data_IF_263630643987
#
_entry.id   IF_263630643987
#
_cell.length_a   1.000
_cell.length_b   1.000
_cell.length_c   1.000
_cell.angle_alpha   90.00
_cell.angle_beta   90.00
_cell.angle_gamma   90.00
#
_symmetry.space_group_name_H-M   'P 1'
#
loop_
_entity.id
_entity.type
_entity.pdbx_description
1 polymer ?
#
# COMPACT_ATOMS: atom_id res chain seq x y z
N UNK A 1 -21.62 -16.27 -8.69
CA UNK A 1 -20.09 -15.14 -10.33
C UNK A 1 -19.15 -15.79 -9.46
N UNK A 2 -17.76 -16.25 -10.45
CA UNK A 2 -16.58 -16.42 -9.53
C UNK A 2 -16.29 -14.71 -9.24
N UNK A 3 -15.27 -14.78 -8.20
CA UNK A 3 -14.64 -13.49 -7.97
C UNK A 3 -13.45 -13.71 -8.27
N UNK A 4 -12.78 -12.68 -9.09
CA UNK A 4 -10.91 -12.36 -9.46
C UNK A 4 -10.15 -12.58 -8.30
N UNK A 5 -10.94 -12.78 -6.96
CA UNK A 5 -9.98 -13.17 -5.81
C UNK A 5 -9.79 -14.31 -5.86
N UNK A 6 -10.89 -15.49 -6.39
CA UNK A 6 -10.69 -16.44 -6.11
C UNK A 6 -9.57 -17.39 -7.09
N UNK A 7 -9.07 -16.62 -8.40
CA UNK A 7 -8.32 -16.88 -8.71
C UNK A 7 -6.48 -16.63 -9.15
N UNK A 8 -6.71 -15.71 -7.83
CA UNK A 8 -5.29 -14.93 -7.11
C UNK A 8 -4.43 -16.04 -6.66
N UNK A 9 -2.92 -16.14 -7.46
CA UNK A 9 -1.89 -16.79 -6.40
C UNK A 9 -1.80 -16.74 -4.65
N UNK A 10 -1.61 -17.81 -4.03
CA UNK A 10 -1.29 -17.38 -2.56
C UNK A 10 0.09 -17.66 -2.16
N UNK A 11 0.96 -17.14 -1.33
CA UNK A 11 0.00 -15.29 -0.94
C UNK A 11 0.14 -14.61 -2.57
N UNK A 12 -1.23 -13.48 -2.56
CA UNK A 12 -1.07 -12.55 -3.20
C UNK A 12 -0.89 -11.17 -2.68
N UNK A 13 -0.11 -10.70 -3.54
CA UNK A 13 0.15 -9.00 -3.27
C UNK A 13 -0.61 -7.84 -3.56
N UNK A 14 -0.56 -7.12 -2.79
CA UNK A 14 -1.74 -6.14 -2.79
C UNK A 14 -0.77 -4.89 -2.25
N UNK A 15 -1.07 -3.97 -3.48
CA UNK A 15 -0.25 -2.38 -2.90
C UNK A 15 -1.17 -1.65 -2.10
N UNK A 16 -1.08 -1.18 -1.08
CA UNK A 16 -1.67 -0.62 -0.14
C UNK A 16 -2.43 1.15 -0.44
N UNK A 17 -3.55 1.22 -0.33
CA UNK A 17 -4.60 2.59 -0.75
C UNK A 17 -3.56 3.53 -0.01
N UNK A 18 -3.11 4.84 -0.37
CA UNK A 18 -2.25 5.68 0.00
C UNK A 18 -2.77 6.62 -0.63
N UNK A 19 -3.51 7.46 0.12
CA UNK A 19 -3.79 9.11 -0.38
C UNK A 19 -2.75 9.89 -0.70
N UNK A 20 -3.14 10.43 -1.88
CA UNK A 20 -2.10 11.55 -2.43
C UNK A 20 -0.74 10.84 -2.99
N UNK A 21 -1.12 9.47 -3.17
CA UNK A 21 0.18 8.27 -3.79
C UNK A 21 -0.03 7.40 -4.72
N UNK A 22 -1.94 6.91 -4.57
CA UNK A 22 -1.89 5.28 -5.50
C UNK A 22 -2.42 6.06 -6.36
N UNK A 23 -2.96 6.81 -6.74
CA UNK A 23 -3.08 7.37 -8.16
C UNK A 23 -2.75 6.57 -9.10
N UNK A 24 -3.40 6.70 -10.56
CA UNK A 24 -2.88 6.48 -11.47
C UNK A 24 -1.14 6.19 -12.09
N UNK A 25 -1.03 7.30 -11.72
CA UNK A 25 0.40 7.56 -12.04
C UNK A 25 1.49 6.87 -11.07
N UNK A 26 1.27 6.49 -9.93
CA UNK A 26 2.09 5.94 -9.21
C UNK A 26 1.93 4.46 -9.31
N UNK A 27 0.31 3.70 -9.49
CA UNK A 27 0.02 2.32 -9.99
C UNK A 27 1.18 1.89 -11.24
N UNK A 28 0.92 3.07 -12.25
CA UNK A 28 1.34 2.80 -13.17
C UNK A 28 3.32 2.50 -12.88
N UNK A 29 3.67 3.00 -12.10
CA UNK A 29 5.07 3.49 -11.80
C UNK A 29 5.26 2.25 -10.88
N UNK A 30 4.45 1.53 -10.67
CA UNK A 30 4.44 0.29 -9.32
C UNK A 30 4.77 -0.75 -10.22
N UNK A 31 3.97 -0.61 -11.28
CA UNK A 31 3.28 -2.02 -12.17
C UNK A 31 4.57 -2.15 -13.30
N UNK A 32 5.40 -1.20 -13.37
CA UNK A 32 6.41 -1.07 -14.83
C UNK A 32 7.89 -1.40 -13.32
N UNK A 33 7.50 -0.85 -12.68
CA UNK A 33 8.54 -1.54 -11.03
C UNK A 33 8.85 -3.00 -11.20
N UNK A 34 7.14 -3.21 -10.75
CA UNK A 34 7.10 -5.09 -10.40
C UNK A 34 5.95 -5.17 -10.14
N UNK A 35 4.83 -5.25 -10.88
CA UNK A 35 3.08 -5.61 -10.15
C UNK A 35 3.06 -6.23 -9.23
N UNK A 36 2.47 -6.08 -8.25
CA UNK A 36 1.92 -6.76 -7.09
C UNK A 36 0.33 -7.48 -8.31
N UNK A 37 -0.07 -8.20 -7.51
CA UNK A 37 -1.52 -8.80 -7.80
C UNK A 37 -2.48 -8.39 -8.17
N UNK A 38 -2.73 -7.18 -6.91
CA UNK A 38 -3.94 -6.31 -6.74
C UNK A 38 -3.76 -5.14 -6.49
N UNK A 39 -4.53 -4.22 -6.98
CA UNK A 39 -4.46 -2.64 -7.34
C UNK A 39 -5.70 -2.17 -6.32
N UNK A 40 -5.25 -1.46 -5.62
CA UNK A 40 -6.27 -0.73 -5.12
C UNK A 40 -5.85 1.38 -5.45
N UNK A 41 -7.09 1.62 -5.48
CA UNK A 41 -7.32 3.34 -5.64
C UNK A 41 -6.82 3.84 -4.62
N UNK A 42 -6.88 5.31 -4.81
CA UNK A 42 -6.79 6.12 -3.23
C UNK A 42 -8.31 5.81 -3.01
N UNK A 43 -7.95 6.46 -1.58
CA UNK A 43 -9.57 5.77 -1.07
C UNK A 43 -10.51 7.87 -1.34
N UNK A 44 -11.90 7.43 -1.81
CA UNK A 44 -12.72 8.42 -2.61
C UNK A 44 -14.00 8.34 -1.42
N UNK A 45 -13.68 9.32 -1.03
CA UNK A 45 -15.46 10.03 -0.01
C UNK A 45 -16.57 9.81 -0.82
N UNK A 46 -17.83 9.13 -0.45
CA UNK A 46 -18.73 8.60 -0.55
C UNK A 46 -19.50 9.78 -0.72
N UNK A 47 -20.13 10.66 0.61
CA UNK A 47 -20.66 11.34 0.88
C UNK A 47 -20.29 13.03 -0.19
N UNK A 48 -18.79 12.87 0.15
CA UNK A 48 -18.35 13.83 -0.62
C UNK A 48 -18.98 13.60 -2.11
N UNK A 49 -18.62 12.86 -2.85
CA UNK A 49 -19.23 12.42 -4.43
C UNK A 49 -20.81 12.65 -4.23
N UNK A 50 -21.57 12.00 -3.50
CA UNK A 50 -23.07 12.15 -3.84
C UNK A 50 -23.56 13.87 -3.88
N UNK A 51 -22.87 14.52 -2.93
CA UNK A 51 -23.24 16.27 -2.86
C UNK A 51 -21.98 16.85 -3.72
N UNK A 52 -21.38 16.52 -4.41
CA UNK A 52 -20.51 17.32 -5.49
C UNK A 52 -20.12 16.86 -6.26
N UNK A 53 -20.44 15.38 -6.96
CA UNK A 53 -20.18 14.59 -7.89
C UNK A 53 -17.96 14.42 -7.92
N UNK A 54 -17.98 14.10 -9.34
CA UNK A 54 -16.08 14.22 -9.55
C UNK A 54 -15.01 15.10 -8.70
N UNK A 55 -15.58 16.12 -8.67
CA UNK A 55 -15.07 17.08 -8.26
C UNK A 55 -14.76 17.19 -7.00
N UNK A 56 -15.18 16.37 -6.50
CA UNK A 56 -15.28 16.24 -4.66
C UNK A 56 -13.98 14.96 -4.51
N UNK A 57 -13.69 13.62 -5.63
CA UNK A 57 -12.98 13.18 -5.30
C UNK A 57 -11.53 13.09 -6.30
N UNK A 58 -11.96 14.06 -6.71
CA UNK A 58 -10.42 14.70 -7.43
C UNK A 58 -9.16 13.75 -8.33
N UNK A 59 -10.19 13.19 -8.61
CA UNK A 59 -9.60 12.40 -10.17
C UNK A 59 -9.02 11.01 -9.22
N UNK A 60 -9.78 10.42 -7.67
CA UNK A 60 -9.28 9.27 -7.32
C UNK A 60 -9.54 7.86 -7.87
N UNK A 61 -10.55 7.94 -9.01
CA UNK A 61 -11.36 6.94 -9.31
C UNK A 61 -10.19 6.76 -10.90
N UNK A 62 -9.35 7.84 -11.66
CA UNK A 62 -9.24 7.84 -12.53
C UNK A 62 -8.30 6.45 -12.71
N UNK A 63 -8.37 5.41 -13.90
CA UNK A 63 -8.07 4.08 -13.96
C UNK A 63 -7.53 4.56 -15.89
N UNK A 64 -6.77 2.98 -15.70
CA UNK A 64 -7.13 2.81 -17.56
C UNK A 64 -7.16 1.23 -17.59
N UNK A 65 -7.62 1.05 -19.19
CA UNK A 65 -8.44 -0.38 -19.30
C UNK A 65 -7.30 -1.40 -18.82
N UNK A 66 -5.77 -1.61 -19.02
CA UNK A 66 -5.32 -2.44 -18.96
C UNK A 66 -4.57 -2.41 -16.96
N UNK A 67 -5.41 -2.01 -16.65
CA UNK A 67 -5.18 -2.19 -14.70
C UNK A 67 -6.32 -2.69 -14.36
N UNK A 68 -6.11 -4.35 -14.06
CA UNK A 68 -6.65 -5.34 -13.94
C UNK A 68 -6.07 -6.24 -12.79
N UNK A 69 -6.53 -7.18 -12.06
CA UNK A 69 -7.94 -6.95 -11.23
C UNK A 69 -7.14 -5.08 -10.41
N UNK A 70 -8.38 -4.15 -10.29
CA UNK A 70 -8.60 -3.03 -9.37
C UNK A 70 -9.34 -2.81 -8.72
N UNK A 71 -8.98 -2.36 -7.18
CA UNK A 71 -10.36 -2.50 -6.31
C UNK A 71 -10.44 -0.88 -6.23
N UNK A 72 -11.67 -0.64 -6.27
CA UNK A 72 -12.22 0.79 -5.76
C UNK A 72 -11.93 1.27 -4.10
N UNK A 73 -11.11 1.82 -3.45
CA UNK A 73 -11.41 2.24 -2.00
C UNK A 73 -12.32 3.44 -2.07
N UNK A 74 -13.17 3.06 -0.98
CA UNK A 74 -14.42 4.36 -0.73
C UNK A 74 -14.64 4.24 0.92
N UNK A 75 -14.56 5.22 1.38
CA UNK A 75 -15.05 5.31 2.42
C UNK A 75 -16.33 6.44 2.84
N UNK A 76 -16.92 6.27 4.42
CA UNK A 76 -18.21 7.47 4.54
C UNK A 76 -18.66 6.55 5.67
N UNK A 77 -19.79 7.05 6.21
CA UNK A 77 -20.77 6.72 7.37
C UNK A 77 -21.84 6.36 6.99
N UNK A 78 -22.56 6.95 5.87
CA UNK A 78 -23.27 6.75 5.18
C UNK A 78 -24.36 5.99 4.29
N UNK A 79 -25.30 4.94 4.68
CA UNK A 79 -25.07 3.93 3.91
C UNK A 79 -25.60 4.27 2.94
N UNK A 80 -26.68 5.27 2.46
CA UNK A 80 -27.57 5.72 1.17
C UNK A 80 -26.25 5.97 0.24
N UNK A 81 -25.15 6.84 0.97
CA UNK A 81 -24.19 7.12 0.08
C UNK A 81 -22.84 5.98 -0.39
N UNK A 82 -22.82 5.07 0.35
CA UNK A 82 -22.00 3.90 0.15
C UNK A 82 -22.57 2.94 -0.72
N UNK A 83 -24.22 3.19 -0.92
CA UNK A 83 -24.74 2.04 -2.32
C UNK A 83 -24.60 2.73 -3.34
N UNK A 84 -25.08 4.38 -3.64
CA UNK A 84 -24.87 5.11 -4.52
C UNK A 84 -23.75 4.81 -5.09
N UNK A 85 -22.35 5.39 -4.18
CA UNK A 85 -21.00 5.42 -4.70
C UNK A 85 -20.25 4.19 -5.06
N UNK A 86 -21.04 3.16 -4.67
CA UNK A 86 -20.60 1.62 -5.26
C UNK A 86 -21.25 1.46 -6.04
N UNK A 87 -22.41 2.15 -6.38
CA UNK A 87 -23.25 1.13 -7.63
C UNK A 87 -22.32 2.02 -8.75
N UNK A 88 -21.87 3.43 -8.68
CA UNK A 88 -20.76 4.30 -9.60
C UNK A 88 -19.51 3.28 -9.61
N UNK A 89 -18.56 3.19 -8.84
CA UNK A 89 -17.67 2.25 -9.27
C UNK A 89 -17.93 1.25 -10.17
N UNK A 90 -19.07 0.58 -9.68
CA UNK A 90 -19.65 -0.75 -10.41
C UNK A 90 -19.70 0.00 -11.74
N UNK A 91 -20.36 0.61 -12.57
CA UNK A 91 -20.36 1.15 -13.50
C UNK A 91 -19.12 2.00 -14.26
N UNK A 92 -18.19 2.02 -13.75
CA UNK A 92 -17.20 3.15 -13.94
C UNK A 92 -16.07 1.13 -14.34
N UNK A 93 -16.65 0.14 -13.94
CA UNK A 93 -15.77 -1.33 -14.43
C UNK A 93 -14.56 -1.32 -13.24
N UNK A 94 -14.68 -1.12 -12.27
CA UNK A 94 -14.20 -1.54 -11.26
C UNK A 94 -14.32 -3.07 -11.00
N UNK A 95 -13.09 -3.85 -10.40
CA UNK A 95 -12.77 -5.25 -10.22
C UNK A 95 -13.60 -5.63 -8.87
N UNK A 96 -13.30 -4.81 -7.89
CA UNK A 96 -14.15 -5.00 -6.71
C UNK A 96 -13.96 -3.86 -5.94
N UNK A 97 -15.24 -3.54 -4.62
CA UNK A 97 -15.09 -2.28 -4.54
C UNK A 97 -13.90 -2.51 -2.73
N UNK A 98 -13.52 -1.85 -1.86
CA UNK A 98 -12.76 -1.99 -0.35
C UNK A 98 -13.42 -0.92 0.05
N UNK A 99 -13.82 -1.28 1.60
CA UNK A 99 -14.46 -0.39 2.61
C UNK A 99 -12.80 0.39 3.25
N UNK A 100 -12.80 1.56 3.37
CA UNK A 100 -11.70 1.70 4.23
C UNK A 100 -12.27 2.06 5.50
N UNK A 101 -11.80 1.32 6.53
CA UNK A 101 -12.04 1.35 7.98
C UNK A 101 -11.10 1.74 8.95
N UNK A 102 -10.06 1.79 8.36
CA UNK A 102 -8.55 2.10 8.65
C UNK A 102 -8.25 3.48 8.66
N UNK A 103 -8.45 4.41 7.92
CA UNK A 103 -7.51 5.84 8.19
C UNK A 103 -7.89 6.40 9.41
N UNK A 104 -6.79 6.44 10.17
CA UNK A 104 -6.75 7.79 11.25
C UNK A 104 -6.27 8.97 10.86
N UNK A 105 -6.62 9.59 9.71
CA UNK A 105 -6.75 10.52 9.38
C UNK A 105 -7.72 11.99 10.34
N UNK A 106 -7.39 12.60 10.77
CA UNK A 106 -8.54 13.73 11.00
C UNK A 106 -10.00 13.98 10.25
N UNK A 107 -9.24 14.23 9.26
CA UNK A 107 -10.48 14.23 8.16
C UNK A 107 -11.76 13.08 7.96
N UNK A 108 -10.94 12.27 7.60
CA UNK A 108 -11.56 10.58 7.51
C UNK A 108 -12.49 10.07 8.87
N UNK A 109 -12.30 10.50 10.11
CA UNK A 109 -12.58 10.26 11.43
C UNK A 109 -13.93 10.79 11.44
N UNK A 110 -13.95 11.60 10.82
CA UNK A 110 -15.33 12.70 11.25
C UNK A 110 -16.66 11.69 10.36
N UNK A 111 -16.47 11.08 9.42
CA UNK A 111 -17.66 10.64 9.02
C UNK A 111 -17.39 9.09 8.83
N UNK A 112 -16.29 8.66 8.71
CA UNK A 112 -15.82 7.23 8.49
C UNK A 112 -14.77 6.70 8.63
N UNK A 113 -13.65 6.16 8.36
CA UNK A 113 -12.09 5.47 8.37
C UNK A 113 -12.62 4.46 9.64
N UNK A 114 -11.15 4.78 10.61
CA UNK A 114 -10.89 4.19 11.52
C UNK A 114 -12.27 4.43 12.94
N UNK A 115 -13.15 5.52 12.35
CA UNK A 115 -13.95 5.79 13.56
C UNK A 115 -15.11 4.73 13.14
N UNK A 116 -15.73 3.98 12.39
CA UNK A 116 -16.22 2.97 12.26
C UNK A 116 -15.89 1.89 12.85
N UNK A 117 -14.49 1.73 13.73
CA UNK A 117 -14.41 0.73 14.70
C UNK A 117 -15.55 1.13 16.07
N UNK A 118 -15.60 1.95 16.42
CA UNK A 118 -16.32 2.27 17.59
C UNK A 118 -17.73 2.73 17.26
N UNK A 119 -18.58 2.46 16.19
CA UNK A 119 -19.41 2.29 15.42
C UNK A 119 -19.99 0.77 14.31
N UNK A 120 -20.11 -0.06 15.08
CA UNK A 120 -19.85 -1.45 14.33
C UNK A 120 -21.45 -1.53 13.57
N UNK A 121 -22.39 -0.64 14.66
CA UNK A 121 -23.61 -0.57 13.56
C UNK A 121 -23.64 -0.15 12.14
N UNK A 122 -22.99 1.11 11.82
CA UNK A 122 -22.79 1.84 11.07
C UNK A 122 -21.77 1.21 10.15
N UNK A 123 -20.82 0.22 10.48
CA UNK A 123 -20.06 0.30 9.96
C UNK A 123 -20.57 -1.38 8.73
N UNK A 124 -21.37 -2.30 9.38
CA UNK A 124 -21.85 -3.26 9.10
C UNK A 124 -22.87 -2.92 7.87
N UNK A 125 -24.05 -1.60 8.40
CA UNK A 125 -24.61 -0.73 7.34
C UNK A 125 -24.58 -0.66 5.78
N UNK A 126 -22.96 0.01 6.09
CA UNK A 126 -21.81 0.31 4.92
C UNK A 126 -21.61 -0.61 4.23
N UNK A 127 -20.96 -1.80 4.52
CA UNK A 127 -20.84 -3.00 4.16
C UNK A 127 -22.02 -3.65 3.18
N UNK A 128 -23.49 -3.72 4.15
CA UNK A 128 -24.71 -3.90 3.20
C UNK A 128 -24.73 -3.45 2.10
N UNK A 129 -24.47 -2.06 2.36
CA UNK A 129 -24.90 -1.36 1.33
C UNK A 129 -23.91 -0.98 -0.26
N UNK A 130 -22.73 -1.45 -0.16
CA UNK A 130 -21.79 -1.61 -0.89
C UNK A 130 -22.12 -2.65 -1.80
N UNK A 131 -22.45 -4.19 -1.04
CA UNK A 131 -22.92 -5.06 -1.51
C UNK A 131 -24.21 -4.93 -2.86
N UNK A 132 -24.81 -4.16 -2.63
CA UNK A 132 -25.90 -3.55 -3.41
C UNK A 132 -25.35 -3.51 -4.91
N UNK A 133 -24.17 -3.18 -5.19
CA UNK A 133 -23.57 -2.73 -6.39
C UNK A 133 -22.89 -4.55 -6.98
N UNK A 134 -23.00 -5.36 -6.41
CA UNK A 134 -22.87 -6.49 -7.43
C UNK A 134 -21.62 -7.32 -7.42
N UNK A 135 -20.81 -6.03 -6.78
CA UNK A 135 -19.40 -6.32 -6.84
C UNK A 135 -18.87 -6.91 -5.44
N UNK A 136 -17.49 -7.90 -5.59
CA UNK A 136 -16.79 -8.12 -4.88
C UNK A 136 -16.67 -6.86 -3.23
N UNK A 137 -16.75 -7.12 -1.91
CA UNK A 137 -16.69 -6.28 -1.25
C UNK A 137 -15.63 -7.10 0.02
N UNK A 138 -14.23 -5.74 -0.13
CA UNK A 138 -13.59 -5.97 0.99
C UNK A 138 -13.35 -5.07 2.13
N UNK A 139 -12.99 -4.84 2.98
CA UNK A 139 -12.63 -4.42 3.85
C UNK A 139 -11.27 -3.99 4.72
N UNK A 140 -10.79 -3.13 4.51
CA UNK A 140 -9.49 -3.18 5.04
C UNK A 140 -9.26 -2.06 6.63
N UNK A 141 -8.98 -2.36 7.80
CA UNK A 141 -9.08 -2.09 8.80
C UNK A 141 -8.36 -1.88 9.94
N UNK A 142 -8.55 -2.00 10.92
CA UNK A 142 -6.55 -2.17 12.19
C UNK A 142 -7.72 -2.93 13.59
N UNK A 143 -6.66 -3.30 13.89
CA UNK A 143 -6.78 -4.07 15.31
C UNK A 143 -8.16 -3.74 16.05
N UNK A 144 -7.85 -2.48 16.06
CA UNK A 144 -8.98 -1.14 17.26
C UNK A 144 -8.32 -0.17 17.11
N UNK A 145 -9.61 0.81 17.63
CA UNK A 145 -9.35 2.21 17.57
C UNK A 145 -8.19 2.31 19.31
N UNK A 146 -8.75 1.71 20.17
CA UNK A 146 -7.63 2.40 21.57
C UNK A 146 -6.73 1.97 22.26
N UNK A 147 -7.39 0.95 22.39
CA UNK A 147 -6.71 -0.86 22.68
C UNK A 147 -6.85 -1.94 21.85
N UNK A 148 -6.09 -2.89 21.99
CA UNK A 148 -5.21 -3.72 20.95
C UNK A 148 -5.94 -4.96 21.50
N UNK A 149 -6.78 -5.44 22.34
CA UNK A 149 -8.21 -6.26 22.85
C UNK A 149 -9.66 -6.17 21.75
N UNK A 150 -9.54 -5.03 21.69
CA UNK A 150 -10.88 -4.59 20.52
C UNK A 150 -10.92 -5.46 19.40
N UNK A 151 -9.60 -6.22 18.88
CA UNK A 151 -9.59 -6.68 18.02
C UNK A 151 -10.85 -7.76 18.22
N UNK A 152 -10.50 -8.67 18.73
CA UNK A 152 -11.75 -10.21 18.61
C UNK A 152 -13.14 -9.82 18.39
N UNK A 153 -13.50 -8.76 19.13
CA UNK A 153 -15.12 -8.28 19.04
C UNK A 153 -15.10 -7.19 17.47
N UNK A 154 -14.27 -6.70 17.17
CA UNK A 154 -14.17 -5.43 15.78
C UNK A 154 -14.20 -6.71 14.93
N UNK A 155 -13.23 -7.46 14.06
CA UNK A 155 -12.74 -9.04 13.28
C UNK A 155 -14.14 -9.47 13.37
N UNK A 156 -14.32 -9.67 14.60
CA UNK A 156 -15.87 -11.00 14.32
C UNK A 156 -16.75 -10.26 13.67
N UNK A 157 -17.16 -8.76 14.16
CA UNK A 157 -18.47 -8.05 13.60
C UNK A 157 -17.80 -8.13 12.13
N UNK A 158 -17.05 -7.38 11.96
CA UNK A 158 -16.85 -7.66 10.04
C UNK A 158 -16.37 -8.74 9.33
N UNK A 159 -16.15 -10.29 10.13
CA UNK A 159 -15.63 -11.76 9.10
C UNK A 159 -17.73 -11.91 9.22
N UNK A 160 -18.37 -11.64 10.25
CA UNK A 160 -19.84 -12.06 9.80
C UNK A 160 -20.61 -11.77 9.06
N UNK A 161 -19.86 -10.66 7.88
CA UNK A 161 -20.51 -10.05 6.90
C UNK A 161 -20.34 -10.46 5.59
N UNK A 162 -19.87 -11.48 5.32
CA UNK A 162 -19.22 -12.45 4.17
C UNK A 162 -19.06 -11.62 3.07
N UNK A 163 -17.63 -11.05 3.49
CA UNK A 163 -16.17 -10.33 2.84
C UNK A 163 -16.05 -11.01 2.07
N UNK A 164 -15.23 -10.47 0.65
CA UNK A 164 -14.56 -11.25 -0.31
C UNK A 164 -13.30 -11.77 0.59
N UNK A 165 -12.73 -10.27 0.82
CA UNK A 165 -11.13 -10.28 1.59
C UNK A 165 -11.25 -9.00 2.99
N UNK A 166 -10.68 -9.67 3.95
CA UNK A 166 -10.28 -8.75 5.24
C UNK A 166 -8.81 -8.58 5.24
N UNK A 167 -8.56 -7.05 5.30
CA UNK A 167 -7.10 -6.97 5.27
C UNK A 167 -6.96 -6.30 6.68
N UNK A 168 -6.32 -6.70 7.31
CA UNK A 168 -6.30 -6.25 8.60
C UNK A 168 -4.60 -5.30 8.86
N UNK A 169 -4.52 -3.94 9.42
CA UNK A 169 -3.51 -3.31 9.78
C UNK A 169 -3.48 -3.49 10.73
N UNK A 170 -1.93 -4.15 11.56
CA UNK A 170 -1.80 -5.02 12.32
C UNK A 170 -1.37 -4.14 13.76
N UNK A 171 -2.46 -2.74 14.02
CA UNK A 171 -2.22 -2.02 14.98
C UNK A 171 -3.26 -0.86 14.93
N UNK A 172 -3.50 -0.47 16.06
CA UNK A 172 -4.75 0.48 16.49
C UNK A 172 -4.48 1.51 16.21
N UNK A 173 -5.95 1.84 16.09
CA UNK A 173 -5.79 3.33 15.79
C UNK A 173 -4.76 4.98 16.15
N UNK A 174 -5.20 4.46 17.43
CA UNK A 174 -4.29 5.02 18.86
C UNK A 174 -2.76 5.37 18.18
N UNK A 175 -2.22 4.18 18.05
CA UNK A 175 -0.84 3.75 17.93
C UNK A 175 -0.09 4.23 16.72
N UNK A 176 -1.07 4.16 15.38
CA UNK A 176 -0.82 4.65 14.10
C UNK A 176 0.33 4.25 13.81
N UNK A 177 1.42 4.30 13.43
CA UNK A 177 2.57 4.03 13.06
C UNK A 177 3.74 3.94 14.18
N UNK A 178 3.39 4.35 15.08
CA UNK A 178 4.65 5.03 16.25
C UNK A 178 4.88 3.58 17.16
N UNK A 179 4.22 2.60 17.13
CA UNK A 179 4.98 0.83 17.46
C UNK A 179 5.23 0.13 16.24
N UNK A 180 5.89 -1.14 16.90
CA UNK A 180 5.60 -2.52 15.76
C UNK A 180 4.15 -2.82 15.83
N UNK A 181 4.25 -3.02 14.21
CA UNK A 181 3.06 -4.05 14.02
C UNK A 181 3.25 -5.27 14.74
N UNK A 182 2.18 -5.68 14.96
CA UNK A 182 1.81 -6.82 16.06
C UNK A 182 1.63 -7.74 14.96
N UNK A 183 2.44 -8.70 14.66
CA UNK A 183 2.33 -10.09 13.75
C UNK A 183 2.29 -11.01 14.92
N UNK A 184 2.53 -11.19 16.27
CA UNK A 184 2.31 -12.19 17.19
C UNK A 184 0.97 -12.35 17.04
N UNK A 185 -0.25 -11.72 17.13
CA UNK A 185 -1.48 -11.70 16.53
C UNK A 185 -1.89 -12.59 15.47
N UNK A 186 -1.37 -12.55 14.45
CA UNK A 186 -1.79 -13.18 12.99
C UNK A 186 -2.13 -14.86 13.48
N UNK A 187 -1.82 -15.41 13.98
CA UNK A 187 -2.27 -17.07 14.26
C UNK A 187 -3.67 -16.88 14.83
N UNK A 188 -4.31 -15.92 15.82
CA UNK A 188 -5.16 -15.87 16.50
C UNK A 188 -6.16 -14.74 15.71
N UNK A 189 -5.96 -14.21 14.56
CA UNK A 189 -6.66 -14.11 13.65
C UNK A 189 -7.16 -14.55 13.01
N UNK A 190 -5.83 -15.76 12.28
CA UNK A 190 -6.22 -16.43 11.47
C UNK A 190 -7.62 -17.19 12.29
N UNK A 191 -7.43 -18.04 13.17
CA UNK A 191 -8.37 -18.97 13.98
C UNK A 191 -9.74 -18.14 13.98
N UNK A 192 -9.77 -16.89 14.21
CA UNK A 192 -11.03 -16.15 14.27
C UNK A 192 -11.47 -16.02 12.69
N UNK A 193 -11.06 -16.19 12.01
CA UNK A 193 -11.43 -16.04 10.65
C UNK A 193 -12.41 -17.17 9.89
N UNK A 194 -11.54 -17.78 10.57
CA UNK A 194 -11.79 -20.26 10.30
C UNK A 194 -12.84 -20.17 11.37
N UNK A 195 -13.29 -20.00 12.15
CA UNK A 195 -14.45 -20.13 13.10
C UNK A 195 -15.67 -19.35 12.82
N UNK A 196 -15.03 -18.09 12.00
CA UNK A 196 -16.59 -17.76 11.93
C UNK A 196 -17.00 -17.45 10.20
N UNK A 197 -15.69 -17.13 9.20
CA UNK A 197 -16.03 -17.26 7.86
C UNK A 197 -14.71 -17.42 7.14
N UNK A 198 -15.20 -19.52 7.27
CA UNK A 198 -13.40 -19.98 6.70
C UNK A 198 -13.37 -19.26 4.69
N UNK A 199 -14.67 -18.81 4.35
CA UNK A 199 -14.57 -18.28 2.96
C UNK A 199 -14.16 -17.17 2.76
N UNK A 200 -13.88 -16.28 3.77
CA UNK A 200 -13.46 -14.62 3.93
C UNK A 200 -11.45 -14.89 3.58
N UNK A 201 -11.19 -14.49 2.05
CA UNK A 201 -9.48 -14.10 2.32
C UNK A 201 -9.13 -13.06 3.50
N UNK A 202 -8.24 -13.70 3.66
CA UNK A 202 -7.27 -12.83 5.14
C UNK A 202 -6.15 -12.35 4.65
N UNK A 203 -5.65 -11.02 4.71
CA UNK A 203 -4.38 -10.08 4.17
C UNK A 203 -4.47 -9.48 5.61
N UNK A 204 -2.82 -9.70 5.75
CA UNK A 204 -2.11 -8.59 6.59
C UNK A 204 -1.70 -7.33 6.20
N UNK A 205 -1.42 -6.25 6.98
CA UNK A 205 -0.56 -5.12 6.47
C UNK A 205 0.02 -4.49 7.76
N UNK A 206 1.09 -3.95 7.80
CA UNK A 206 2.10 -3.35 8.54
C UNK A 206 3.18 -4.03 8.72
N UNK A 207 4.15 -3.00 8.51
CA UNK A 207 5.68 -3.20 8.82
C UNK A 207 6.30 -4.34 7.66
N UNK A 208 5.36 -4.51 6.62
CA UNK A 208 6.38 -5.52 5.59
C UNK A 208 6.76 -5.13 4.54
N UNK A 209 8.26 -5.27 4.44
CA UNK A 209 9.03 -4.57 3.46
C UNK A 209 9.04 -4.47 2.20
N UNK A 210 9.06 -5.64 1.50
CA UNK A 210 9.07 -6.37 0.34
C UNK A 210 8.35 -7.79 -0.01
N UNK A 211 8.34 -8.34 -0.94
CA UNK A 211 7.81 -9.75 -1.20
C UNK A 211 8.44 -10.78 -0.22
N UNK A 212 9.69 -10.90 -0.22
CA UNK A 212 10.57 -11.98 0.68
C UNK A 212 9.95 -11.96 1.81
N UNK A 213 10.27 -10.54 2.19
CA UNK A 213 9.81 -10.60 4.04
C UNK A 213 8.33 -10.81 3.82
N UNK A 214 7.37 -10.64 3.30
CA UNK A 214 5.77 -11.41 2.76
C UNK A 214 5.48 -12.57 2.88
N UNK A 215 6.56 -13.49 1.56
CA UNK A 215 7.14 -15.22 1.77
C UNK A 215 7.22 -15.38 2.99
N UNK A 216 7.97 -14.86 4.20
CA UNK A 216 8.65 -15.35 5.10
C UNK A 216 7.55 -15.28 6.13
N UNK A 217 6.16 -14.43 6.23
CA UNK A 217 5.65 -14.27 6.84
C UNK A 217 4.08 -15.70 6.33
N UNK A 218 3.55 -15.39 4.95
CA UNK A 218 3.13 -16.19 4.73
C UNK A 218 3.64 -17.97 5.19
N UNK A 219 4.79 -18.19 5.09
CA UNK A 219 5.22 -19.64 5.49
C UNK A 219 5.59 -20.08 6.67
N UNK A 220 5.31 -18.65 7.72
CA UNK A 220 5.66 -18.74 9.35
C UNK A 220 4.07 -18.76 9.83
N UNK A 221 2.65 -18.45 9.20
CA UNK A 221 1.57 -18.52 9.26
C UNK A 221 0.64 -18.84 8.41
N UNK A 222 0.55 -20.25 8.14
CA UNK A 222 -0.36 -20.74 7.30
C UNK A 222 -1.74 -20.83 7.09
N UNK A 223 -2.56 -20.16 6.27
CA UNK A 223 -3.91 -19.86 6.75
C UNK A 223 -4.49 -18.29 5.82
N UNK A 224 -2.80 -17.88 5.84
CA UNK A 224 -3.10 -15.98 5.57
C UNK A 224 -3.43 -16.76 3.97
N UNK A 225 -3.53 -15.25 3.43
CA UNK A 225 -4.56 -15.16 1.77
C UNK A 225 -2.99 -14.30 1.17
N UNK A 226 -3.15 -13.49 1.77
CA UNK A 226 -2.81 -12.11 1.13
C UNK A 226 -2.28 -11.52 1.95
N UNK A 227 -0.85 -10.53 1.23
CA UNK A 227 -0.06 -9.58 2.12
C UNK A 227 -0.09 -8.05 1.42
N UNK A 228 -0.66 -7.17 2.05
CA UNK A 228 -0.22 -5.46 1.36
C UNK A 228 0.65 -5.20 2.26
N UNK A 229 1.42 -4.15 1.12
CA UNK A 229 2.63 -3.85 1.32
C UNK A 229 2.71 -2.29 1.32
N UNK A 230 2.87 -1.33 1.95
CA UNK A 230 2.70 0.50 2.01
C UNK A 230 3.76 0.73 1.92
N UNK A 231 4.54 1.53 2.88
CA UNK A 231 5.32 2.17 3.27
C UNK A 231 6.95 1.59 2.52
N UNK A 232 6.85 0.19 1.70
CA UNK A 232 7.61 -0.51 1.18
C UNK A 232 8.39 -0.19 0.38
N UNK A 233 7.31 0.50 -0.72
CA UNK A 233 7.91 1.19 -1.64
C UNK A 233 8.44 2.16 -1.77
N UNK A 234 8.00 3.18 -0.91
CA UNK A 234 8.79 4.26 -0.74
C UNK A 234 10.22 3.83 -0.36
N UNK A 235 11.02 2.76 0.34
CA UNK A 235 12.11 2.70 0.57
C UNK A 235 12.66 1.35 -0.50
N UNK A 236 11.95 0.49 -1.31
CA UNK A 236 12.25 0.33 -2.71
C UNK A 236 10.95 -0.15 -3.65
N UNK A 237 10.64 0.73 -4.85
CA UNK A 237 10.03 0.48 -5.67
C UNK A 237 9.94 -0.83 -6.23
N UNK A 238 10.98 -1.63 -6.45
CA UNK A 238 11.04 -2.91 -6.95
C UNK A 238 10.35 -3.88 -6.10
N UNK A 239 9.77 -3.45 -4.57
CA UNK A 239 9.56 -4.48 -3.14
C UNK A 239 8.67 -5.25 -3.71
N UNK A 240 7.63 -5.68 -4.95
CA UNK A 240 7.02 -6.31 -5.38
C UNK A 240 8.17 -7.52 -5.96
N UNK A 241 8.83 -7.05 -7.11
CA UNK A 241 9.73 -8.73 -7.67
C UNK A 241 9.67 -9.22 -6.78
N UNK A 242 9.64 -10.59 -7.55
CA UNK A 242 9.63 -12.17 -7.28
C UNK A 242 11.21 -12.11 -6.77
N UNK A 243 11.93 -12.49 -5.78
CA UNK A 243 13.07 -12.85 -5.74
C UNK A 243 14.11 -12.87 -6.82
N UNK A 244 15.00 -12.18 -7.42
CA UNK A 244 15.71 -12.31 -8.08
C UNK A 244 16.32 -13.33 -7.29
N UNK A 245 16.80 -14.99 -7.27
CA UNK A 245 18.08 -15.64 -6.42
C UNK A 245 19.44 -14.54 -6.90
N UNK A 246 19.31 -13.88 -6.59
CA UNK A 246 20.89 -13.04 -6.69
C UNK A 246 21.59 -14.16 -5.53
N UNK A 247 22.86 -15.07 -6.24
CA UNK A 247 23.28 -15.94 -5.28
C UNK A 247 23.54 -14.97 -4.31
N UNK A 248 23.47 -15.85 -2.91
CA UNK A 248 23.82 -15.35 -1.61
C UNK A 248 25.46 -15.33 -1.24
N UNK A 249 26.28 -14.33 -2.06
CA UNK A 249 27.29 -14.14 -1.95
C UNK A 249 27.82 -12.75 -1.73
N UNK A 250 27.41 -12.76 -0.35
CA UNK A 250 28.03 -11.59 0.44
C UNK A 250 27.46 -10.05 0.13
N UNK A 251 26.48 -9.95 0.74
CA UNK A 251 25.78 -8.67 1.25
C UNK A 251 26.47 -9.02 2.92
N UNK A 252 27.54 -8.83 3.17
CA UNK A 252 28.13 -9.32 5.00
C UNK A 252 27.55 -7.71 5.07
N UNK A 253 26.90 -7.99 6.02
CA UNK A 253 26.53 -7.35 7.42
C UNK A 253 25.76 -5.68 6.85
N UNK A 254 24.84 -5.29 7.06
CA UNK A 254 23.98 -4.53 7.64
C UNK A 254 22.49 -4.32 8.29
N UNK A 255 22.64 -4.15 9.46
CA UNK A 255 21.10 -4.41 10.09
C UNK A 255 20.93 -5.74 11.16
N UNK A 256 22.39 -5.86 11.92
CA UNK A 256 21.61 -6.63 13.04
C UNK A 256 21.03 -5.47 14.08
N UNK A 257 19.91 -5.17 14.61
CA UNK A 257 19.95 -4.56 15.66
C UNK A 257 20.41 -5.03 16.93
N UNK A 258 20.46 -3.78 18.21
CA UNK A 258 21.04 -4.42 19.65
C UNK A 258 21.02 -5.43 19.78
N UNK A 259 21.35 -6.47 19.89
CA UNK A 259 21.49 -7.67 21.07
C UNK A 259 22.99 -7.39 21.86
N UNK A 260 22.71 -7.32 23.22
CA UNK A 260 23.52 -6.62 24.20
C UNK A 260 23.48 -8.32 24.32
N UNK A 261 25.23 -8.14 24.26
CA UNK A 261 26.48 -8.99 24.55
C UNK A 261 27.59 -7.66 24.92
N UNK A 262 27.88 -7.74 26.34
CA UNK A 262 28.82 -7.20 27.22
C UNK A 262 29.86 -8.44 26.81
N UNK A 263 31.05 -7.82 25.90
CA UNK A 263 32.75 -8.42 26.03
C UNK A 263 33.16 -7.40 25.19
N UNK A 264 34.42 -6.60 25.92
CA UNK A 264 35.11 -5.63 25.31
C UNK A 264 36.43 -6.08 24.24
N UNK A 265 36.39 -6.19 22.79
CA UNK A 265 37.41 -6.19 22.02
C UNK A 265 37.14 -5.32 20.82
N UNK A 266 38.10 -3.90 20.89
CA UNK A 266 37.80 -3.23 19.45
C UNK A 266 38.58 -4.18 18.55
N UNK A 267 37.61 -4.73 17.81
CA UNK A 267 38.38 -4.95 16.34
C UNK A 267 38.16 -4.01 15.33
N UNK A 268 39.23 -3.14 14.83
CA UNK A 268 38.80 -2.15 13.67
C UNK A 268 38.96 -2.25 12.29
N UNK A 269 37.23 -2.64 11.95
CA UNK A 269 36.89 -2.76 10.74
C UNK A 269 37.30 -1.73 9.74
N UNK A 270 38.37 -1.99 9.11
CA UNK A 270 38.87 -1.72 7.64
C UNK A 270 37.76 -2.13 6.65
N UNK A 271 36.78 -0.92 6.18
CA UNK A 271 36.01 -1.07 5.14
C UNK A 271 36.96 -1.31 3.90
N UNK A 272 36.73 -2.83 3.50
CA UNK A 272 37.52 -2.52 2.17
C UNK A 272 36.95 -1.95 1.27
N UNK A 273 37.25 -2.02 -0.10
CA UNK A 273 37.06 -1.32 -1.27
C UNK A 273 35.75 -1.75 -1.65
N UNK A 274 34.83 -1.32 -2.39
CA UNK A 274 33.86 -2.31 -3.40
C UNK A 274 34.47 -2.88 -4.33
N UNK A 275 34.10 -4.41 -4.34
CA UNK A 275 34.72 -5.03 -5.66
C UNK A 275 33.95 -4.93 -7.27
N UNK A 276 34.61 -4.74 -8.19
CA UNK A 276 34.41 -4.47 -9.55
C UNK A 276 32.51 -5.54 -9.54
N UNK A 277 32.58 -6.38 -9.22
CA UNK A 277 30.91 -6.95 -9.38
C UNK A 277 29.81 -5.70 -8.03
N UNK A 278 30.54 -5.56 -7.40
CA UNK A 278 29.84 -5.01 -6.71
C UNK A 278 29.39 -3.29 -6.98
N UNK A 279 30.44 -2.60 -7.90
CA UNK A 279 30.41 -1.55 -8.32
C UNK A 279 29.59 -1.68 -9.72
N UNK A 280 29.69 -2.96 -10.64
CA UNK A 280 29.07 -3.03 -11.67
C UNK A 280 26.83 -3.13 -11.25
N UNK A 281 27.02 -3.53 -10.27
CA UNK A 281 25.41 -3.86 -9.93
C UNK A 281 24.85 -2.34 -9.45
N UNK A 282 25.61 -1.86 -8.88
CA UNK A 282 25.26 -0.16 -7.94
C UNK A 282 25.06 0.65 -9.39
N UNK A 283 25.74 0.55 -10.20
CA UNK A 283 25.38 1.38 -11.37
C UNK A 283 24.46 0.29 -12.32
N UNK A 284 24.16 -0.03 -12.25
CA UNK A 284 22.90 -0.82 -13.14
C UNK A 284 21.78 -0.71 -11.90
N UNK A 285 21.46 -0.76 -10.79
CA UNK A 285 20.70 -0.13 -9.58
C UNK A 285 20.10 1.45 -9.98
N UNK A 286 21.31 2.27 -10.32
CA UNK A 286 20.80 3.60 -10.46
C UNK A 286 20.27 3.96 -11.64
N UNK A 287 20.56 3.10 -12.86
CA UNK A 287 19.97 3.65 -14.15
C UNK A 287 18.67 3.22 -14.03
N UNK A 288 18.29 1.73 -13.27
CA UNK A 288 16.99 1.47 -13.29
C UNK A 288 16.09 2.65 -12.21
N UNK A 289 16.73 2.93 -11.71
CA UNK A 289 15.78 4.02 -11.17
C UNK A 289 15.08 4.69 -11.61
N UNK A 290 16.47 5.38 -12.01
CA UNK A 290 16.57 6.95 -13.50
C UNK A 290 15.53 6.65 -14.23
N UNK A 291 15.51 5.61 -14.84
CA UNK A 291 14.71 5.07 -15.89
C UNK A 291 13.08 5.19 -15.54
N UNK A 292 13.39 4.38 -13.97
CA UNK A 292 11.25 4.77 -13.66
C UNK A 292 11.21 5.79 -13.04
N UNK A 293 12.07 6.75 -12.58
CA UNK A 293 12.12 8.08 -12.66
C UNK A 293 11.29 8.81 -13.71
N UNK A 294 11.83 9.04 -14.88
CA UNK A 294 11.62 9.35 -16.56
C UNK A 294 10.63 8.86 -16.48
N UNK A 295 9.95 7.21 -16.48
CA UNK A 295 8.65 6.68 -16.80
C UNK A 295 7.50 7.51 -15.93
N UNK A 296 7.39 7.80 -14.41
CA UNK A 296 7.50 9.19 -13.72
C UNK A 296 7.13 10.42 -14.35
N UNK A 297 7.88 10.63 -14.58
CA UNK A 297 7.75 12.05 -15.13
C UNK A 297 6.62 12.28 -16.52
N UNK A 298 6.81 11.48 -17.37
CA UNK A 298 6.54 11.36 -18.13
C UNK A 298 4.80 10.60 -18.10
N UNK A 299 4.11 9.80 -17.14
CA UNK A 299 3.07 9.78 -16.75
C UNK A 299 2.39 10.65 -16.11
N UNK A 300 2.98 11.50 -15.15
CA UNK A 300 2.74 12.85 -14.43
C UNK A 300 2.74 13.86 -15.68
N UNK A 301 3.54 13.86 -16.74
CA UNK A 301 2.58 15.14 -17.82
C UNK A 301 1.79 14.49 -18.55
N UNK A 302 1.05 13.51 -18.59
CA UNK A 302 0.65 12.46 -19.34
C UNK A 302 -0.81 13.32 -19.09
N UNK A 303 -0.78 13.03 -17.35
CA UNK A 303 -2.34 13.17 -16.55
C UNK A 303 -2.44 14.21 -15.42
N UNK A 304 -1.58 14.98 -15.43
CA UNK A 304 -1.49 15.77 -14.81
C UNK A 304 -2.69 16.71 -15.50
N UNK A 305 -3.11 17.23 -16.55
CA UNK A 305 -4.25 17.56 -17.20
C UNK A 305 -5.74 17.49 -16.39
N UNK A 306 -5.70 15.92 -16.56
CA UNK A 306 -6.82 15.13 -15.93
C UNK A 306 -7.11 14.99 -14.40
N UNK A 307 -6.13 15.07 -13.71
CA UNK A 307 -5.75 14.66 -11.67
C UNK A 307 -5.20 16.06 -11.42
N UNK A 308 -5.37 17.42 -12.22
CA UNK A 308 -5.05 18.87 -11.48
C UNK A 308 -4.08 19.08 -10.71
N UNK A 309 -3.30 17.64 -10.81
CA UNK A 309 -2.11 17.74 -9.54
C UNK A 309 -1.14 18.83 -9.54
N UNK A 310 -0.46 19.77 -8.85
CA UNK A 310 0.50 20.96 -8.75
C UNK A 310 1.48 19.36 -9.02
N UNK A 311 2.42 20.25 -9.55
CA UNK A 311 4.03 19.70 -10.02
C UNK A 311 4.71 19.19 -8.22
N UNK A 312 4.69 20.32 -7.39
CA UNK A 312 4.96 20.02 -5.48
C UNK A 312 4.87 18.67 -5.06
N UNK A 313 3.44 18.33 -5.33
CA UNK A 313 3.49 16.74 -5.30
C UNK A 313 4.08 15.41 -5.72
N UNK A 314 4.48 15.79 -6.74
CA UNK A 314 5.76 14.92 -6.97
C UNK A 314 7.05 14.70 -6.48
N UNK A 315 7.52 15.94 -6.00
CA UNK A 315 8.51 15.94 -5.42
C UNK A 315 8.81 14.76 -4.11
N UNK A 316 8.15 14.93 -3.51
CA UNK A 316 7.99 13.66 -2.51
C UNK A 316 8.37 11.73 -2.77
N UNK A 317 8.17 12.11 -4.25
CA UNK A 317 8.59 10.14 -4.58
C UNK A 317 10.19 10.81 -5.30
N UNK A 318 10.68 11.80 -5.30
CA UNK A 318 12.13 11.85 -5.57
C UNK A 318 13.15 11.12 -4.54
N UNK A 319 13.17 10.85 -3.83
CA UNK A 319 13.59 10.35 -2.90
C UNK A 319 13.35 8.72 -2.83
N UNK A 320 12.51 8.01 -4.02
CA UNK A 320 12.48 7.14 -4.36
C UNK A 320 14.03 6.60 -5.01
N UNK A 321 13.32 7.30 -5.99
CA UNK A 321 14.52 7.52 -7.10
C UNK A 321 16.22 7.83 -6.91
N UNK A 322 16.12 8.63 -5.99
CA UNK A 322 17.58 9.37 -6.26
C UNK A 322 18.35 8.90 -4.83
N UNK A 323 18.50 7.55 -4.90
CA UNK A 323 19.29 6.82 -3.81
C UNK A 323 20.20 5.73 -3.83
N UNK A 324 20.81 5.82 -3.07
CA UNK A 324 22.05 4.70 -2.84
C UNK A 324 23.24 4.49 -3.64
N UNK A 325 23.24 5.73 -4.16
CA UNK A 325 24.66 6.50 -4.71
C UNK A 325 25.80 7.34 -4.62
N UNK A 326 26.43 7.37 -4.85
CA UNK A 326 27.33 8.52 -4.24
C UNK A 326 26.74 10.10 -5.18
N UNK A 327 26.73 10.98 -4.42
CA UNK A 327 26.15 12.32 -4.98
C UNK A 327 24.60 12.43 -4.83
N UNK A 328 23.93 11.47 -4.63
CA UNK A 328 22.72 11.34 -4.57
C UNK A 328 21.68 11.88 -3.34
N UNK A 329 22.76 12.33 -2.60
CA UNK A 329 22.27 13.84 -1.42
C UNK A 329 21.62 15.17 -2.05
N UNK A 330 22.64 15.57 -2.55
CA UNK A 330 23.09 16.95 -3.13
C UNK A 330 22.14 16.86 -4.63
N UNK A 331 22.00 15.82 -5.20
CA UNK A 331 20.96 15.50 -6.63
C UNK A 331 19.94 15.61 -6.02
N UNK A 332 19.34 15.31 -5.28
CA UNK A 332 17.91 15.31 -4.35
C UNK A 332 17.63 16.91 -4.05
N UNK A 333 18.68 17.36 -3.29
CA UNK A 333 18.29 19.09 -2.51
C UNK A 333 18.54 20.51 -4.14
N UNK A 334 18.71 19.60 -5.09
CA UNK A 334 19.08 20.07 -6.67
C UNK A 334 17.40 20.19 -7.08
N UNK A 335 17.15 18.50 -7.26
CA UNK A 335 16.09 18.46 -7.57
C UNK A 335 14.35 19.05 -6.92
N UNK A 336 14.94 19.13 -5.51
CA UNK A 336 13.42 19.75 -4.33
C UNK A 336 13.34 21.54 -5.24
N UNK A 337 14.53 22.25 -5.84
CA UNK A 337 14.34 23.05 -6.08
C UNK A 337 13.73 23.53 -7.62
N UNK A 338 13.47 22.38 -8.06
CA UNK A 338 12.79 22.53 -9.50
C UNK A 338 11.67 22.43 -9.90
N UNK A 339 10.87 23.54 -10.86
CA UNK A 339 9.66 23.96 -10.71
C UNK A 339 8.57 23.16 -11.72
N UNK A 340 9.63 22.17 -12.60
CA UNK A 340 8.59 21.47 -13.51
C UNK A 340 9.67 20.02 -13.80
N UNK A 341 8.64 19.20 -14.82
CA UNK A 341 9.14 17.75 -15.00
C UNK A 341 10.74 18.43 -16.18
N UNK A 342 10.94 19.33 -16.98
CA UNK A 342 11.48 19.43 -17.97
C UNK A 342 12.95 19.68 -17.27
N UNK A 343 12.63 20.62 -15.95
CA UNK A 343 14.10 20.80 -14.79
C UNK A 343 14.48 19.71 -14.38
N UNK A 344 13.70 18.55 -13.96
CA UNK A 344 14.18 17.59 -13.18
C UNK A 344 14.98 16.63 -14.05
N UNK A 345 14.59 16.58 -15.66
CA UNK A 345 15.09 15.80 -16.51
C UNK A 345 16.66 16.04 -16.96
N UNK A 346 16.62 17.78 -16.79
CA UNK A 346 17.96 18.55 -17.31
C UNK A 346 19.44 17.93 -16.31
N UNK A 347 18.29 18.20 -15.18
CA UNK A 347 19.53 17.47 -13.98
C UNK A 347 19.78 16.20 -14.31
N UNK A 348 19.10 15.33 -14.07
CA UNK A 348 19.27 13.75 -13.87
C UNK A 348 19.98 13.56 -15.23
N UNK A 349 20.05 14.17 -16.41
CA UNK A 349 20.75 14.06 -17.24
C UNK A 349 22.07 14.76 -17.66
N UNK A 350 22.22 15.84 -16.60
CA UNK A 350 23.69 16.23 -16.22
C UNK A 350 24.99 15.56 -15.05
N UNK A 351 23.85 14.30 -14.36
CA UNK A 351 24.45 13.91 -12.87
C UNK A 351 24.80 12.48 -13.68
#
# INVERSE_FOLDING_TARGET
>A
MTSFWDNLPQPFFILAPMEAVTDVVFRHVVKQAGAPDVFFTEFANATGWVHAGDKAIAGRLVKTDDEHPLVAQIWGGEPGDMEQFAAHCAQLGFDGIDINMGCPAKSAIKSGGAALIRRPDVATAAIAAAKTAGLPVSVKTRLGYTYIDEWREWLGTLLAQDLANLTVHLRTKKEMSKVPAHHELIDDIIKLRDEIAPQTLLTINGDIRDRAHGEELFRAHPGLNGIMIGRGVFSDPFCFRASRVVPQKKFGQLYVGPELFSDGTRETNRKSAPTEETKIAVVDHKQELIKLLNYHLDLFDRYQPTLGRPFETLKRFFKIYIRDFDGAKELRDQLMNTKNTDEVRQLINSN
#
